data_IF_078406451346
#
_entry.id   IF_078406451346
#
_cell.length_a   1.000
_cell.length_b   1.000
_cell.length_c   1.000
_cell.angle_alpha   90.00
_cell.angle_beta   90.00
_cell.angle_gamma   90.00
#
_symmetry.space_group_name_H-M   'P 1'
#
loop_
_entity.id
_entity.type
_entity.pdbx_description
1 polymer ?
#
# COMPACT_ATOMS: atom_id res chain seq x y z
N UNK A 1 -5.19 18.08 -8.50
CA UNK A 1 -5.23 18.53 -7.20
C UNK A 1 -3.44 17.75 -6.91
N UNK A 2 -2.61 19.22 -6.14
CA UNK A 2 -1.41 18.91 -5.96
C UNK A 2 -0.93 18.09 -4.92
N UNK A 3 -0.10 17.65 -4.58
CA UNK A 3 0.61 16.73 -2.93
C UNK A 3 -0.13 17.17 -1.67
N UNK A 4 -0.15 18.58 -1.91
CA UNK A 4 -1.02 19.46 -0.97
C UNK A 4 -2.82 18.70 -0.04
N UNK A 5 -3.21 18.82 -1.53
CA UNK A 5 -4.61 18.24 -1.65
C UNK A 5 -4.77 16.63 -1.20
N UNK A 6 -3.93 15.86 -1.71
CA UNK A 6 -3.99 14.65 -1.12
C UNK A 6 -3.31 14.21 0.17
N UNK A 7 -2.30 15.07 0.88
CA UNK A 7 -1.96 14.96 2.30
C UNK A 7 -3.27 15.70 2.90
N UNK A 8 -4.18 16.82 2.14
CA UNK A 8 -4.84 17.62 3.78
C UNK A 8 -6.11 16.36 3.79
N UNK A 9 -7.06 15.40 2.58
CA UNK A 9 -7.20 14.01 3.05
C UNK A 9 -6.99 13.09 3.61
N UNK A 10 -5.72 13.00 3.52
CA UNK A 10 -5.04 11.68 4.72
C UNK A 10 -5.54 12.75 6.20
N UNK A 11 -5.27 13.69 6.31
CA UNK A 11 -5.26 14.64 8.04
C UNK A 11 -6.36 14.56 8.25
N UNK A 12 -7.81 14.94 7.33
CA UNK A 12 -9.22 15.17 7.48
C UNK A 12 -9.50 14.20 7.86
N UNK A 13 -9.28 12.93 7.77
CA UNK A 13 -9.40 11.53 7.96
C UNK A 13 -8.67 10.70 9.45
N UNK A 14 -7.58 11.61 9.74
CA UNK A 14 -7.17 11.05 11.18
C UNK A 14 -5.81 10.01 10.65
N UNK A 15 -5.54 10.40 9.13
CA UNK A 15 -4.87 9.05 8.94
C UNK A 15 -3.34 9.31 8.53
N UNK A 16 -3.49 10.51 9.16
CA UNK A 16 -1.74 11.14 9.52
C UNK A 16 -1.77 11.45 11.22
N UNK A 17 -1.32 10.59 11.85
CA UNK A 17 -0.58 11.07 13.25
C UNK A 17 0.53 11.59 13.77
N UNK A 18 0.58 12.66 13.95
CA UNK A 18 1.85 13.29 14.93
C UNK A 18 1.49 13.63 16.18
N UNK A 19 3.36 13.90 16.41
CA UNK A 19 3.13 14.59 17.87
C UNK A 19 3.17 13.40 19.52
N UNK A 20 3.53 12.03 19.00
CA UNK A 20 3.82 10.90 19.68
C UNK A 20 4.76 10.64 19.16
N UNK A 21 5.26 9.31 20.20
CA UNK A 21 6.01 8.20 19.86
C UNK A 21 5.91 6.69 19.52
N UNK A 22 6.01 6.67 18.42
CA UNK A 22 5.90 5.72 17.34
C UNK A 22 7.10 4.64 17.47
N UNK A 23 6.82 2.92 17.17
CA UNK A 23 7.76 1.95 16.56
C UNK A 23 6.88 1.50 15.68
N UNK A 24 8.14 1.55 14.70
CA UNK A 24 7.71 1.02 13.36
C UNK A 24 7.73 -0.62 13.43
N UNK A 25 7.10 -1.42 12.45
CA UNK A 25 7.62 -3.02 12.49
C UNK A 25 8.59 -3.24 12.19
N UNK A 26 9.76 -2.36 11.56
CA UNK A 26 11.21 -2.15 11.32
C UNK A 26 12.21 -1.73 13.05
N UNK A 27 11.15 -1.77 13.72
CA UNK A 27 11.88 -1.48 15.10
C UNK A 27 12.20 -0.19 14.74
N UNK A 28 11.99 0.69 13.83
CA UNK A 28 12.59 2.26 13.95
C UNK A 28 11.62 2.93 14.75
N UNK A 29 12.16 4.07 15.16
CA UNK A 29 11.34 5.25 15.91
C UNK A 29 11.07 6.38 15.51
N UNK A 30 9.70 7.26 15.23
CA UNK A 30 9.31 8.33 14.95
C UNK A 30 8.59 9.00 15.34
N UNK A 31 8.13 10.67 15.35
CA UNK A 31 6.79 11.24 15.92
C UNK A 31 6.09 11.51 15.02
N UNK A 32 5.92 10.45 13.70
CA UNK A 32 4.87 10.91 13.09
C UNK A 32 4.29 8.87 12.59
N UNK A 33 3.10 8.58 12.12
CA UNK A 33 2.53 8.02 11.72
C UNK A 33 1.40 8.03 11.10
N UNK A 34 1.53 7.29 9.81
CA UNK A 34 0.83 6.90 8.76
C UNK A 34 -0.41 5.67 9.17
N UNK A 35 -1.75 6.20 9.85
CA UNK A 35 -2.67 5.04 10.20
C UNK A 35 -3.35 4.68 8.74
N UNK A 36 -3.04 3.82 7.99
CA UNK A 36 -3.77 3.44 6.86
C UNK A 36 -5.13 3.40 6.84
N UNK A 37 -5.43 2.81 8.44
CA UNK A 37 -6.98 1.94 8.36
C UNK A 37 -7.75 2.76 9.12
N UNK A 38 -7.24 4.65 8.83
CA UNK A 38 -8.49 5.41 9.11
C UNK A 38 -9.03 5.83 7.48
N UNK A 39 -8.27 5.56 7.17
CA UNK A 39 -8.69 5.79 5.64
C UNK A 39 -10.11 4.65 4.72
N UNK A 40 -9.48 3.46 5.46
CA UNK A 40 -10.72 2.99 4.94
C UNK A 40 -12.32 2.86 5.62
N UNK A 41 -11.97 4.08 6.61
CA UNK A 41 -13.55 3.80 7.05
C UNK A 41 -14.27 4.79 6.45
N UNK A 42 -13.62 5.84 5.49
CA UNK A 42 -14.11 6.66 4.83
C UNK A 42 -14.57 6.58 3.61
N UNK A 43 -15.39 5.81 2.89
CA UNK A 43 -15.54 5.08 2.09
C UNK A 43 -15.64 6.28 0.62
N UNK A 44 -15.61 7.31 1.06
CA UNK A 44 -16.01 8.72 -0.23
C UNK A 44 -14.66 9.31 -0.59
N UNK A 45 -13.64 9.06 0.63
CA UNK A 45 -12.43 9.95 0.71
C UNK A 45 -11.23 8.68 -0.18
N UNK A 46 -11.68 7.16 0.29
CA UNK A 46 -10.66 5.92 -0.24
C UNK A 46 -10.75 6.30 -1.68
N UNK A 47 -12.43 6.36 -2.26
CA UNK A 47 -12.76 5.87 -3.28
C UNK A 47 -12.29 7.32 -4.02
N UNK A 48 -12.05 8.32 -3.89
CA UNK A 48 -11.79 9.38 -4.55
C UNK A 48 -10.30 9.49 -4.68
N UNK A 49 -9.30 9.10 -3.66
CA UNK A 49 -7.87 8.54 -3.65
C UNK A 49 -7.47 7.20 -4.39
N UNK A 50 -8.28 5.97 -4.75
CA UNK A 50 -8.22 5.48 -5.66
C UNK A 50 -8.60 5.70 -7.06
N UNK A 51 -9.73 6.39 -7.36
CA UNK A 51 -9.58 7.53 -8.70
C UNK A 51 -8.40 8.27 -8.68
N UNK A 52 -7.72 9.30 -7.82
CA UNK A 52 -6.34 9.41 -8.47
C UNK A 52 -5.14 8.79 -8.44
N UNK A 53 -5.24 7.34 -8.12
CA UNK A 53 -4.03 6.59 -8.06
C UNK A 53 -4.03 5.69 -9.76
N UNK A 54 -5.14 5.88 -9.98
CA UNK A 54 -5.69 5.40 -12.01
C UNK A 54 -5.79 6.15 -12.50
N UNK A 55 -5.55 7.83 -12.49
CA UNK A 55 -5.36 8.51 -13.59
C UNK A 55 -4.34 8.50 -14.18
N UNK A 56 -3.26 8.04 -13.75
CA UNK A 56 -2.20 8.37 -14.91
C UNK A 56 -2.31 7.17 -15.83
N UNK A 57 -3.31 5.94 -15.55
CA UNK A 57 -3.25 4.71 -16.29
C UNK A 57 -4.58 5.23 -17.61
N UNK A 58 -4.06 4.32 -18.50
CA UNK A 58 -5.38 3.86 -19.52
C UNK A 58 -6.12 2.96 -19.31
N UNK A 59 -7.07 2.70 -19.13
CA UNK A 59 -8.23 2.28 -18.85
C UNK A 59 -8.32 0.71 -19.42
N UNK A 60 -8.02 0.59 -20.49
CA UNK A 60 -7.75 -0.21 -22.07
C UNK A 60 -6.42 -1.19 -21.91
N UNK A 61 -5.56 -0.52 -20.87
CA UNK A 61 -4.32 -0.76 -21.12
C UNK A 61 -4.34 -2.04 -19.61
N UNK A 62 -5.34 -1.97 -18.65
CA UNK A 62 -5.45 -2.95 -17.25
C UNK A 62 -6.64 -3.66 -17.55
N UNK A 63 -6.45 -5.46 -17.31
CA UNK A 63 -7.20 -6.31 -17.68
C UNK A 63 -7.55 -6.64 -15.94
N UNK A 64 -6.96 -6.16 -15.19
CA UNK A 64 -6.95 -6.79 -13.52
C UNK A 64 -6.29 -5.51 -13.16
N UNK A 65 -7.15 -5.51 -11.63
CA UNK A 65 -6.33 -4.61 -11.10
C UNK A 65 -5.94 -5.76 -9.34
N UNK A 66 -4.85 -6.07 -8.94
CA UNK A 66 -4.21 -6.86 -7.83
C UNK A 66 -3.48 -6.22 -6.52
N UNK A 67 -4.05 -6.14 -5.48
CA UNK A 67 -3.54 -6.06 -4.34
C UNK A 67 -3.38 -6.66 -3.00
N UNK A 68 -2.25 -7.23 -2.49
CA UNK A 68 -2.40 -7.63 -1.24
C UNK A 68 -3.16 -7.75 0.13
N UNK A 69 -3.50 -8.82 0.39
CA UNK A 69 -4.83 -8.36 1.47
C UNK A 69 -3.50 -7.84 2.83
N UNK A 70 -4.76 -6.93 3.85
CA UNK A 70 -5.97 -7.14 3.58
C UNK A 70 -6.44 -5.55 2.87
N UNK A 71 -5.65 -4.65 2.82
CA UNK A 71 -5.21 -3.28 2.53
C UNK A 71 -5.80 -3.05 1.22
N UNK A 72 -5.15 -4.18 0.28
CA UNK A 72 -5.20 -4.04 -1.04
C UNK A 72 -6.83 -4.66 -1.59
N UNK A 73 -7.52 -5.42 -1.24
CA UNK A 73 -8.33 -5.47 -1.18
C UNK A 73 -9.77 -4.37 -1.69
N UNK A 74 -9.51 -3.50 -0.93
CA UNK A 74 -10.65 -2.34 -0.80
C UNK A 74 -9.99 -1.27 -1.93
N UNK A 75 -8.31 -1.44 -2.23
CA UNK A 75 -7.91 -0.61 -2.90
C UNK A 75 -7.74 -0.92 -4.75
N UNK A 76 -8.02 -2.47 -4.55
CA UNK A 76 -8.38 -3.48 -5.97
C UNK A 76 -9.54 -2.74 -6.60
N UNK A 77 -10.41 -2.94 -5.16
CA UNK A 77 -12.33 -3.09 -5.87
C UNK A 77 -12.48 -1.52 -6.53
N UNK A 78 -11.96 -0.62 -5.24
CA UNK A 78 -12.10 0.98 -5.57
C UNK A 78 -11.62 1.48 -6.91
N UNK A 79 -10.15 0.76 -7.36
CA UNK A 79 -9.02 0.98 -8.48
C UNK A 79 -9.89 0.63 -9.60
N UNK A 80 -10.09 -0.59 -9.42
CA UNK A 80 -11.07 -1.33 -10.91
C UNK A 80 -12.42 -0.96 -11.06
N UNK A 81 -13.04 -0.08 -9.86
CA UNK A 81 -14.52 0.57 -10.55
C UNK A 81 -14.26 1.80 -11.10
N UNK A 82 -13.17 2.62 -10.80
CA UNK A 82 -13.14 3.70 -11.66
C UNK A 82 -12.40 3.75 -12.39
N UNK A 83 -11.37 2.57 -12.96
CA UNK A 83 -11.08 2.24 -14.14
C UNK A 83 -12.14 1.72 -15.14
N UNK A 84 -13.14 1.26 -14.83
CA UNK A 84 -14.46 0.57 -15.01
C UNK A 84 -15.10 2.47 -15.87
N UNK A 85 -15.31 3.08 -15.03
CA UNK A 85 -16.20 3.93 -15.32
C UNK A 85 -15.36 5.05 -16.16
N UNK A 86 -14.13 4.67 -17.10
CA UNK A 86 -13.88 5.34 -18.32
C UNK A 86 -13.78 4.46 -19.07
N UNK A 87 -13.53 3.45 -18.72
CA UNK A 87 -13.24 2.21 -19.83
C UNK A 87 -14.54 2.37 -21.11
N UNK A 88 -14.30 2.64 -22.53
CA UNK A 88 -15.15 2.07 -23.49
C UNK A 88 -15.69 0.83 -24.04
N UNK A 89 -15.39 -0.29 -23.47
CA UNK A 89 -15.32 -1.67 -23.64
C UNK A 89 -14.47 -2.78 -22.96
N UNK A 90 -15.49 -4.01 -22.48
CA UNK A 90 -14.55 -4.95 -21.69
C UNK A 90 -14.57 -4.56 -20.19
N UNK A 91 -14.29 -5.17 -19.33
CA UNK A 91 -14.20 -4.81 -17.72
C UNK A 91 -12.88 -5.08 -17.54
N UNK A 92 -12.52 -4.25 -16.52
CA UNK A 92 -11.27 -4.62 -15.41
C UNK A 92 -11.70 -5.19 -13.97
N UNK A 93 -11.17 -6.39 -13.74
CA UNK A 93 -11.17 -7.38 -12.75
C UNK A 93 -10.49 -6.62 -11.51
N UNK A 94 -11.06 -6.93 -10.28
CA UNK A 94 -10.42 -6.64 -9.13
C UNK A 94 -10.17 -7.74 -8.28
N UNK A 95 -9.23 -8.43 -8.13
CA UNK A 95 -8.80 -9.58 -7.40
C UNK A 95 -7.80 -9.45 -6.13
N UNK A 96 -7.46 -10.02 -5.34
CA UNK A 96 -6.18 -9.50 -4.60
C UNK A 96 -5.60 -11.06 -4.24
N UNK A 97 -3.81 -11.00 -3.50
CA UNK A 97 -3.38 -11.89 -3.44
C UNK A 97 -3.46 -12.63 -1.69
N UNK A 98 -3.69 -13.60 -1.17
CA UNK A 98 -3.55 -13.93 -0.22
C UNK A 98 -2.10 -14.17 1.00
N UNK A 99 -2.21 -14.34 1.98
CA UNK A 99 -0.77 -14.93 2.33
C UNK A 99 -0.90 -15.84 3.08
N UNK A 100 0.18 -17.15 2.58
CA UNK A 100 0.16 -18.29 3.52
C UNK A 100 -0.30 -18.14 4.61
N UNK A 101 -1.07 -19.00 5.59
CA UNK A 101 -0.98 -18.95 6.94
C UNK A 101 -0.53 -20.04 7.75
N UNK A 102 0.56 -21.01 6.93
CA UNK A 102 1.15 -22.61 7.45
C UNK A 102 2.47 -21.77 8.33
N UNK A 103 2.64 -20.37 8.27
CA UNK A 103 4.03 -20.34 9.55
C UNK A 103 5.82 -20.69 8.65
N UNK A 104 5.43 -20.86 7.44
CA UNK A 104 6.77 -21.48 7.02
C UNK A 104 7.57 -20.85 5.80
N UNK A 105 6.75 -20.00 4.88
CA UNK A 105 6.85 -18.72 3.91
C UNK A 105 5.57 -18.00 3.80
N UNK A 106 5.74 -16.88 4.79
CA UNK A 106 5.05 -15.55 4.33
C UNK A 106 4.67 -15.44 3.29
N UNK A 107 4.82 -16.06 1.54
CA UNK A 107 4.44 -15.91 0.86
C UNK A 107 3.30 -15.65 0.44
N UNK A 108 2.85 -14.86 -0.59
CA UNK A 108 1.71 -14.28 -1.44
C UNK A 108 1.12 -15.37 -2.52
N UNK A 109 -0.26 -15.78 -2.30
CA UNK A 109 -0.57 -16.35 -3.55
C UNK A 109 -2.50 -16.27 -3.78
N UNK A 110 -2.78 -16.69 -4.97
CA UNK A 110 -3.94 -16.50 -5.45
C UNK A 110 -4.99 -17.84 -4.67
N UNK A 111 -5.27 -17.33 -4.46
CA UNK A 111 -6.80 -18.42 -3.80
C UNK A 111 -7.75 -18.26 -4.72
N UNK A 112 -9.14 -18.82 -4.27
CA UNK A 112 -10.37 -18.95 -4.83
C UNK A 112 -10.75 -18.28 -6.35
N UNK A 113 -10.21 -19.68 -6.88
CA UNK A 113 -9.72 -19.34 -8.58
C UNK A 113 -9.53 -18.49 -8.85
N UNK A 114 -8.54 -17.13 -8.19
CA UNK A 114 -8.47 -16.01 -8.72
C UNK A 114 -6.62 -16.05 -10.02
N UNK A 115 -6.24 -17.28 -9.89
CA UNK A 115 -5.35 -17.85 -10.48
C UNK A 115 -5.38 -17.63 -11.97
N UNK A 116 -6.47 -18.38 -12.10
CA UNK A 116 -7.02 -18.23 -13.67
C UNK A 116 -7.23 -17.18 -14.44
N UNK A 117 -7.14 -15.96 -13.69
CA UNK A 117 -7.29 -14.84 -14.48
C UNK A 117 -6.56 -13.44 -14.14
N UNK A 118 -5.17 -14.44 -14.22
CA UNK A 118 -3.85 -13.83 -14.67
C UNK A 118 -2.99 -13.81 -15.31
N UNK A 119 -3.01 -15.16 -16.81
CA UNK A 119 -2.03 -15.24 -17.48
C UNK A 119 -2.73 -14.72 -18.36
N UNK A 120 -1.27 -13.91 -19.12
CA UNK A 120 -1.46 -13.35 -20.54
C UNK A 120 -2.34 -11.99 -19.91
N UNK A 121 -2.67 -11.71 -18.79
CA UNK A 121 -3.32 -10.05 -18.77
C UNK A 121 -2.03 -9.01 -18.05
N UNK A 122 -2.70 -7.84 -18.68
CA UNK A 122 -2.11 -6.61 -18.05
C UNK A 122 -2.57 -6.65 -16.63
N UNK A 123 -1.70 -6.32 -15.73
CA UNK A 123 -1.93 -6.44 -14.36
C UNK A 123 -1.19 -4.43 -13.72
N UNK A 124 -2.46 -4.37 -12.98
CA UNK A 124 -1.93 -3.19 -12.45
C UNK A 124 -2.21 -3.74 -10.68
N UNK A 125 -0.79 -2.99 -10.06
CA UNK A 125 -0.69 -4.00 -8.55
C UNK A 125 -0.76 -2.81 -8.15
N UNK A 126 -1.60 -2.93 -6.84
CA UNK A 126 -2.07 -1.90 -5.70
C UNK A 126 -1.80 -1.50 -4.37
N UNK A 127 -1.12 -0.54 -3.87
CA UNK A 127 -0.88 -0.75 -2.68
C UNK A 127 -1.28 0.19 -1.55
N UNK A 128 -1.43 0.41 -0.45
CA UNK A 128 -1.65 1.38 0.77
C UNK A 128 -0.33 2.13 0.68
N UNK A 129 0.55 1.34 1.55
CA UNK A 129 2.35 2.28 1.98
C UNK A 129 2.97 1.39 1.80
N UNK A 130 3.44 2.01 0.54
CA UNK A 130 5.02 1.17 0.35
C UNK A 130 6.11 1.66 1.18
N UNK A 131 6.68 0.71 1.97
CA UNK A 131 7.89 0.62 2.78
C UNK A 131 9.09 0.44 2.49
N UNK A 132 9.49 -0.76 2.35
CA UNK A 132 10.35 -1.15 1.63
C UNK A 132 9.98 -2.38 0.17
N UNK A 133 8.61 -2.16 0.14
CA UNK A 133 7.96 -2.71 -1.48
C UNK A 133 8.15 -4.47 -1.12
N UNK A 134 8.74 -4.89 0.00
CA UNK A 134 8.50 -6.45 0.24
C UNK A 134 7.22 -7.03 -0.34
N UNK A 135 6.06 -6.56 0.36
CA UNK A 135 4.57 -6.74 -0.14
C UNK A 135 4.13 -7.00 -1.47
N UNK A 136 4.82 -5.52 -2.20
CA UNK A 136 4.06 -5.60 -3.63
C UNK A 136 5.04 -6.77 -4.66
N UNK A 137 6.24 -6.81 -4.11
CA UNK A 137 7.40 -7.25 -4.85
C UNK A 137 7.14 -8.70 -5.29
N UNK A 138 6.56 -9.78 -4.08
CA UNK A 138 5.94 -10.60 -3.81
C UNK A 138 4.87 -10.85 -4.50
N UNK A 139 4.11 -10.02 -4.36
CA UNK A 139 3.06 -10.41 -5.48
C UNK A 139 3.32 -9.99 -6.80
N UNK A 140 4.13 -8.74 -7.39
CA UNK A 140 4.25 -8.69 -8.75
C UNK A 140 5.33 -10.29 -9.32
N UNK A 141 5.73 -10.89 -8.30
CA UNK A 141 6.59 -11.98 -8.68
C UNK A 141 5.47 -13.03 -8.76
N UNK A 142 4.07 -13.07 -8.05
CA UNK A 142 3.51 -14.11 -8.16
C UNK A 142 2.76 -14.00 -9.46
N UNK A 143 2.17 -12.88 -9.98
CA UNK A 143 1.64 -12.78 -10.89
C UNK A 143 2.51 -13.00 -12.02
N UNK A 144 3.91 -12.59 -12.23
CA UNK A 144 4.82 -12.89 -13.33
C UNK A 144 4.85 -14.53 -13.52
N UNK A 145 4.91 -15.08 -12.51
CA UNK A 145 4.69 -16.52 -12.27
C UNK A 145 3.57 -17.55 -12.94
N UNK A 146 2.59 -16.53 -13.01
CA UNK A 146 1.18 -17.25 -13.63
C UNK A 146 0.94 -16.69 -14.80
N UNK A 147 2.05 -15.79 -15.28
CA UNK A 147 2.17 -15.46 -16.79
C UNK A 147 1.49 -14.43 -17.01
N UNK A 148 1.53 -13.51 -15.94
CA UNK A 148 0.72 -12.37 -16.17
C UNK A 148 1.58 -10.92 -16.37
N UNK A 149 1.29 -10.02 -16.95
CA UNK A 149 2.15 -8.77 -17.50
C UNK A 149 1.88 -7.61 -16.46
N UNK A 150 2.70 -7.52 -15.68
CA UNK A 150 2.73 -5.90 -14.50
C UNK A 150 3.07 -5.06 -15.25
N UNK A 151 1.78 -4.32 -15.51
CA UNK A 151 2.11 -3.02 -16.54
C UNK A 151 3.06 -1.54 -15.30
N UNK A 152 2.57 -1.74 -13.67
CA UNK A 152 2.92 -0.41 -12.68
C UNK A 152 2.30 -1.09 -11.74
N UNK A 153 2.75 -0.65 -10.27
CA UNK A 153 2.84 -0.58 -8.81
C UNK A 153 1.97 0.81 -8.51
N UNK A 154 0.90 1.07 -8.38
CA UNK A 154 0.06 2.18 -7.86
C UNK A 154 -0.14 1.98 -6.15
N UNK A 155 0.51 3.22 -5.44
CA UNK A 155 0.15 3.13 -3.96
C UNK A 155 -0.48 4.85 -3.54
N UNK A 156 -1.15 4.64 -2.79
CA UNK A 156 -1.59 5.53 -1.89
C UNK A 156 -0.49 6.41 -1.45
N UNK A 157 0.42 5.73 -0.83
CA UNK A 157 2.14 6.57 -0.06
C UNK A 157 2.71 5.88 -0.24
N UNK A 158 3.67 6.12 -0.81
CA UNK A 158 5.56 6.05 -0.88
C UNK A 158 6.00 6.35 0.65
N UNK A 159 6.47 5.90 1.60
CA UNK A 159 7.29 6.28 2.64
C UNK A 159 8.54 5.71 3.06
N UNK A 160 9.13 4.73 1.98
CA UNK A 160 10.22 4.08 2.06
C UNK A 160 11.15 4.44 0.73
N UNK A 161 10.77 5.54 -0.18
CA UNK A 161 11.49 5.91 -1.18
C UNK A 161 11.81 4.46 -2.37
N UNK A 162 10.70 3.81 -2.33
CA UNK A 162 10.43 2.48 -3.12
C UNK A 162 10.66 2.90 -4.64
N UNK A 163 11.39 2.22 -5.38
CA UNK A 163 12.10 2.94 -6.49
C UNK A 163 11.62 1.04 -7.91
N UNK A 164 11.84 1.50 -8.73
CA UNK A 164 11.52 0.22 -9.87
C UNK A 164 12.05 -1.30 -9.62
N UNK A 165 13.51 -0.71 -9.00
CA UNK A 165 14.66 -1.84 -8.67
C UNK A 165 14.22 -2.46 -7.50
N UNK A 166 13.47 -2.06 -6.34
CA UNK A 166 13.20 -2.66 -5.46
C UNK A 166 12.10 -3.34 -5.43
N UNK A 167 11.16 -3.35 -6.82
CA UNK A 167 9.88 -4.00 -6.95
C UNK A 167 10.03 -4.97 -7.91
N UNK A 168 11.07 -4.87 -8.90
CA UNK A 168 11.37 -5.99 -9.83
C UNK A 168 11.29 -5.48 -11.18
N UNK A 169 11.68 -4.08 -11.08
CA UNK A 169 11.63 -3.29 -12.25
C UNK A 169 10.08 -2.67 -12.67
N UNK A 170 9.61 -2.49 -12.08
CA UNK A 170 7.79 -2.09 -12.07
C UNK A 170 7.72 -0.92 -12.30
N UNK A 171 7.36 -0.09 -13.14
CA UNK A 171 6.78 1.44 -12.66
C UNK A 171 6.16 1.72 -11.43
N UNK A 172 6.40 2.01 -10.58
CA UNK A 172 6.05 2.75 -9.37
C UNK A 172 5.48 4.28 -9.80
N UNK A 173 4.59 4.62 -9.20
CA UNK A 173 3.65 5.58 -8.77
C UNK A 173 2.91 5.91 -7.32
N UNK A 174 3.33 6.66 -6.73
CA UNK A 174 2.33 6.77 -5.73
C UNK A 174 1.91 8.38 -5.51
N UNK A 175 0.69 8.55 -4.87
CA UNK A 175 -0.24 9.47 -4.53
C UNK A 175 0.71 10.92 -3.95
N UNK A 176 1.39 9.88 -3.17
CA UNK A 176 2.42 11.25 -1.74
C UNK A 176 3.71 10.48 -1.72
N UNK A 177 4.20 10.70 -1.99
CA UNK A 177 5.94 10.90 -1.09
C UNK A 177 6.37 11.05 0.09
N UNK A 178 5.92 10.66 1.07
CA UNK A 178 6.63 10.94 2.74
C UNK A 178 7.70 10.52 2.72
N UNK A 179 8.62 11.53 3.00
CA UNK A 179 10.12 11.23 3.94
C UNK A 179 9.75 11.55 4.95
N UNK A 180 9.99 10.58 6.04
CA UNK A 180 9.65 10.35 7.52
C UNK A 180 11.25 10.30 8.43
N UNK A 181 11.03 10.85 9.34
CA UNK A 181 12.27 10.85 10.00
C UNK A 181 12.09 9.84 10.91
N UNK A 182 12.77 9.24 10.80
CA UNK A 182 13.22 7.63 11.88
C UNK A 182 14.47 7.42 12.09
N UNK A 183 14.73 7.23 13.44
CA UNK A 183 15.16 7.11 14.36
C UNK A 183 15.41 5.28 14.53
N UNK A 184 16.78 4.88 14.76
CA UNK A 184 16.81 3.38 15.97
C UNK A 184 16.60 4.04 16.82
N UNK A 185 16.37 2.81 18.06
CA UNK A 185 16.18 3.40 19.17
C UNK A 185 17.19 3.79 20.16
N UNK A 186 18.92 3.65 20.01
CA UNK A 186 19.37 4.23 20.59
C UNK A 186 20.12 5.08 20.26
N UNK A 187 19.15 5.99 18.93
CA UNK A 187 19.80 7.42 18.30
C UNK A 187 18.50 8.09 18.55
N UNK A 188 17.05 7.48 19.17
CA UNK A 188 15.91 8.62 19.04
C UNK A 188 15.89 9.53 19.81
N UNK A 189 15.74 10.70 19.57
CA UNK A 189 15.39 11.71 20.55
C UNK A 189 13.61 11.70 21.56
N UNK A 190 13.21 11.06 20.95
CA UNK A 190 12.20 10.85 22.02
C UNK A 190 12.25 9.97 22.62
N UNK A 191 13.30 9.01 22.44
CA UNK A 191 13.86 8.08 24.21
C UNK A 191 14.52 8.61 24.53
N UNK A 192 15.51 9.76 24.21
CA UNK A 192 16.42 10.27 25.15
C UNK A 192 15.32 12.03 25.79
N UNK A 193 14.55 11.97 25.42
CA UNK A 193 13.80 12.77 26.14
C UNK A 193 12.02 12.40 26.95
N UNK A 194 12.49 11.16 26.87
CA UNK A 194 11.46 10.19 28.19
C UNK A 194 10.23 10.06 27.61
N UNK A 195 9.64 10.94 26.23
CA UNK A 195 8.35 10.88 25.95
C UNK A 195 7.42 9.24 25.52
N UNK A 196 6.46 9.19 26.26
CA UNK A 196 6.19 7.56 26.24
C UNK A 196 5.60 7.10 24.96
N UNK A 197 6.19 5.99 24.47
CA UNK A 197 6.05 4.75 23.49
C UNK A 197 4.60 5.20 23.31
N UNK A 198 3.71 5.15 21.97
CA UNK A 198 2.36 4.96 21.38
C UNK A 198 2.31 3.15 21.60
N UNK A 199 1.36 2.63 22.34
CA UNK A 199 0.81 1.43 22.69
C UNK A 199 -0.27 1.22 21.57
N UNK A 200 -1.22 2.09 21.35
CA UNK A 200 -2.25 1.79 20.51
C UNK A 200 -2.10 1.58 18.91
N UNK A 201 -0.85 2.46 18.73
CA UNK A 201 -0.78 2.29 16.62
C UNK A 201 1.18 1.98 16.70
N UNK A 202 1.27 1.22 15.47
CA UNK A 202 2.55 0.52 14.99
C UNK A 202 2.54 -0.73 15.76
N UNK A 203 4.04 -0.59 16.77
CA UNK A 203 4.33 -1.81 17.54
C UNK A 203 4.92 -1.45 18.80
N UNK A 204 4.49 -0.32 19.35
CA UNK A 204 5.16 0.26 20.96
C UNK A 204 4.52 -0.83 21.72
N UNK A 205 3.38 -1.41 22.03
CA UNK A 205 3.05 -2.35 22.88
C UNK A 205 4.03 -3.94 22.82
N UNK A 206 4.61 -4.16 21.06
CA UNK A 206 5.56 -5.22 21.33
C UNK A 206 6.75 -4.65 22.14
N UNK A 207 7.33 -3.51 21.92
CA UNK A 207 8.55 -2.79 21.45
C UNK A 207 8.97 -2.86 23.46
N UNK A 208 7.23 -2.63 24.44
CA UNK A 208 7.51 -2.40 25.54
C UNK A 208 7.67 -4.08 26.37
N UNK A 209 7.31 -4.60 25.66
CA UNK A 209 6.59 -6.42 26.25
C UNK A 209 8.64 -7.10 26.25
N UNK A 210 9.33 -6.12 25.61
CA UNK A 210 10.64 -6.82 25.27
C UNK A 210 12.01 -6.78 26.47
#
# INVERSE_FOLDING_TARGET
MNDTGIMQMFSDVGAIVTGSHFVYTSGRHSSVYINKDALYLHTGTISALCKRMIEPFKPEQIDVVVGPVLGGIVLSQWAAHHLNQRRTGGETLAIYAEKASDGRDKQFFFGRGYAQYIAGKNILVVEDVLTTGGSARQVIEVVRGLGGNVVALSALCNRGRVRPADVGDVMVSALVSIDLDTYAPEDCPLCREHVPVNTELGKGKSFLAR
#
